data_IF_670568172831
#
_entry.id   IF_670568172831
#
_cell.length_a   1.000
_cell.length_b   1.000
_cell.length_c   1.000
_cell.angle_alpha   90.00
_cell.angle_beta   90.00
_cell.angle_gamma   90.00
#
_symmetry.space_group_name_H-M   'P 1'
#
loop_
_entity.id
_entity.type
_entity.pdbx_description
1 polymer ?
#
# COMPACT_ATOMS: atom_id res chain seq x y z
N UNK A 1 -45.35 -19.71 0.08
CA UNK A 1 -43.91 -20.85 -0.10
C UNK A 1 -42.43 -20.44 0.34
N UNK A 2 -42.11 -20.45 1.52
CA UNK A 2 -40.86 -20.13 2.56
C UNK A 2 -39.60 -20.69 1.94
N UNK A 3 -38.60 -19.84 1.43
CA UNK A 3 -37.13 -20.78 1.35
C UNK A 3 -36.35 -20.84 2.58
N UNK A 4 -35.31 -21.56 2.00
CA UNK A 4 -34.28 -21.79 3.49
C UNK A 4 -33.24 -20.61 3.91
N UNK A 5 -33.64 -19.83 5.19
CA UNK A 5 -32.09 -19.29 5.19
C UNK A 5 -30.97 -19.53 5.51
N UNK A 6 -30.15 -19.23 4.57
CA UNK A 6 -28.38 -19.72 4.97
C UNK A 6 -27.45 -18.65 5.22
N UNK A 7 -27.50 -18.76 6.71
CA UNK A 7 -25.92 -17.65 6.90
C UNK A 7 -24.90 -18.50 7.27
N UNK A 8 -23.67 -17.66 6.07
CA UNK A 8 -22.45 -18.50 6.69
C UNK A 8 -21.37 -17.36 7.05
N UNK A 9 -20.53 -17.78 8.66
CA UNK A 9 -19.97 -17.06 9.04
C UNK A 9 -18.69 -17.80 9.39
N UNK A 10 -17.55 -17.44 8.44
CA UNK A 10 -16.30 -17.86 8.15
C UNK A 10 -16.54 -19.88 7.51
N UNK A 11 -16.08 -20.09 8.96
CA UNK A 11 -16.28 -21.90 8.94
C UNK A 11 -17.74 -22.49 9.53
N UNK A 12 -18.48 -21.81 10.30
CA UNK A 12 -19.46 -22.07 10.84
C UNK A 12 -20.67 -21.75 9.62
N UNK A 13 -21.66 -22.44 9.48
CA UNK A 13 -22.93 -22.46 8.51
C UNK A 13 -24.19 -22.67 9.34
N UNK A 14 -25.23 -21.43 9.33
CA UNK A 14 -26.67 -21.37 9.72
C UNK A 14 -27.72 -21.71 9.20
N UNK A 15 -28.17 -22.54 9.02
CA UNK A 15 -29.47 -22.82 8.19
C UNK A 15 -30.76 -22.66 9.30
N UNK A 16 -31.62 -21.78 8.71
CA UNK A 16 -32.56 -21.93 8.99
C UNK A 16 -34.27 -22.09 8.64
N UNK A 17 -34.65 -23.43 8.97
CA UNK A 17 -36.34 -24.22 8.08
C UNK A 17 -36.86 -22.98 7.66
N UNK A 18 -37.51 -22.89 6.62
CA UNK A 18 -38.87 -22.07 5.83
C UNK A 18 -39.68 -22.44 7.19
N UNK A 19 -40.19 -23.19 7.83
CA UNK A 19 -41.51 -24.07 8.19
C UNK A 19 -41.76 -23.49 9.47
N UNK A 20 -42.81 -22.90 10.20
CA UNK A 20 -42.85 -21.82 11.06
C UNK A 20 -43.37 -23.17 12.70
N UNK A 21 -43.55 -22.91 13.16
CA UNK A 21 -43.96 -23.94 13.89
C UNK A 21 -42.76 -24.23 15.26
N UNK A 22 -43.44 -24.86 16.87
CA UNK A 22 -42.80 -25.45 17.23
C UNK A 22 -42.46 -26.70 17.14
N UNK A 23 -41.48 -27.58 17.23
CA UNK A 23 -40.85 -29.04 17.29
C UNK A 23 -40.85 -29.55 16.02
N UNK A 24 -39.76 -28.69 14.96
CA UNK A 24 -38.96 -29.09 13.88
C UNK A 24 -38.07 -29.69 14.56
N UNK A 25 -38.21 -31.37 13.68
CA UNK A 25 -37.21 -32.22 13.46
C UNK A 25 -36.13 -32.07 12.76
N UNK A 26 -34.68 -31.98 12.84
CA UNK A 26 -33.63 -31.96 11.91
C UNK A 26 -33.17 -33.64 11.16
N UNK A 27 -32.90 -33.52 9.90
CA UNK A 27 -32.34 -34.49 9.66
C UNK A 27 -30.66 -34.31 9.08
N UNK A 28 -29.98 -34.09 9.97
CA UNK A 28 -28.63 -34.00 9.05
C UNK A 28 -27.96 -34.81 8.01
N UNK A 29 -28.63 -35.96 8.40
CA UNK A 29 -27.49 -36.95 6.97
C UNK A 29 -26.37 -37.33 7.34
N UNK A 30 -25.92 -37.50 8.78
CA UNK A 30 -24.81 -37.54 9.03
C UNK A 30 -23.87 -36.79 9.58
N UNK A 31 -24.08 -35.32 9.16
CA UNK A 31 -23.46 -34.14 10.32
C UNK A 31 -24.06 -34.14 11.46
N UNK A 32 -22.62 -33.83 12.19
CA UNK A 32 -22.58 -33.06 13.37
C UNK A 32 -23.11 -31.64 13.65
N UNK A 33 -24.52 -31.24 14.06
CA UNK A 33 -24.30 -30.06 14.25
C UNK A 33 -25.50 -30.01 15.29
N UNK A 34 -25.42 -28.51 16.49
CA UNK A 34 -26.17 -27.97 16.85
C UNK A 34 -27.91 -27.75 16.46
N UNK A 35 -28.83 -27.83 17.28
CA UNK A 35 -29.95 -27.89 16.83
C UNK A 35 -30.40 -26.70 17.77
N UNK A 36 -30.61 -25.59 17.32
CA UNK A 36 -31.68 -24.36 17.80
C UNK A 36 -32.76 -23.91 17.81
N UNK A 37 -33.97 -24.85 18.39
CA UNK A 37 -34.99 -24.35 17.68
C UNK A 37 -35.78 -24.96 16.47
N UNK A 38 -35.07 -23.73 15.52
CA UNK A 38 -35.61 -23.28 13.76
C UNK A 38 -34.02 -23.60 12.83
N UNK A 39 -33.01 -23.29 14.08
CA UNK A 39 -32.12 -23.27 13.70
C UNK A 39 -31.02 -24.55 13.31
N UNK A 40 -31.10 -25.19 12.49
CA UNK A 40 -28.97 -25.92 12.62
C UNK A 40 -27.81 -25.38 12.20
N UNK A 41 -27.00 -25.41 13.17
CA UNK A 41 -25.47 -25.17 13.05
C UNK A 41 -24.86 -25.71 13.14
N UNK A 42 -24.30 -25.44 11.51
CA UNK A 42 -22.57 -26.52 11.28
C UNK A 42 -21.53 -25.95 11.92
N UNK A 43 -20.54 -26.14 12.82
CA UNK A 43 -19.66 -25.64 13.21
C UNK A 43 -18.42 -26.68 11.97
N UNK A 44 -17.53 -26.24 12.14
CA UNK A 44 -16.39 -26.42 10.84
C UNK A 44 -16.77 -27.00 9.88
N UNK A 45 -17.46 -26.40 9.01
CA UNK A 45 -17.73 -27.36 7.86
C UNK A 45 -17.06 -27.45 7.01
N UNK A 46 -16.78 -28.80 6.47
CA UNK A 46 -15.44 -29.01 5.65
C UNK A 46 -15.85 -28.63 3.87
N UNK A 47 -16.77 -27.67 3.69
CA UNK A 47 -16.89 -27.33 2.31
C UNK A 47 -17.73 -28.18 1.54
N UNK A 48 -17.83 -29.72 2.25
CA UNK A 48 -18.38 -30.81 1.38
C UNK A 48 -20.10 -30.84 1.50
N UNK A 49 -20.46 -30.64 -0.06
CA UNK A 49 -21.94 -30.81 -0.31
C UNK A 49 -22.58 -32.18 0.74
N UNK A 50 -23.73 -31.19 1.21
CA UNK A 50 -24.82 -32.40 2.23
C UNK A 50 -26.45 -32.15 1.80
N UNK A 51 -26.93 -32.91 1.90
CA UNK A 51 -28.03 -32.82 2.27
C UNK A 51 -28.54 -32.94 3.37
N UNK A 52 -29.61 -31.99 3.83
CA UNK A 52 -30.10 -31.99 4.85
C UNK A 52 -31.91 -31.99 5.13
N UNK A 53 -32.62 -32.38 5.77
CA UNK A 53 -33.76 -31.86 5.43
C UNK A 53 -34.22 -31.44 6.74
N UNK A 54 -35.37 -31.12 7.00
CA UNK A 54 -36.78 -30.56 8.07
C UNK A 54 -37.85 -30.69 8.23
N UNK A 55 -38.70 -31.39 9.06
CA UNK A 55 -39.96 -31.88 9.15
C UNK A 55 -40.52 -31.15 10.35
N UNK A 56 -42.19 -31.46 10.21
CA UNK A 56 -42.92 -30.08 10.97
C UNK A 56 -43.83 -31.19 10.84
N UNK A 57 -44.33 -32.18 11.79
CA UNK A 57 -45.22 -33.30 11.40
C UNK A 57 -45.26 -33.59 9.65
N UNK A 58 -46.48 -33.84 8.83
CA UNK A 58 -46.34 -34.19 7.73
C UNK A 58 -45.48 -33.71 6.70
N UNK A 59 -44.95 -32.13 6.78
CA UNK A 59 -44.14 -31.38 6.17
C UNK A 59 -42.75 -31.74 6.10
N UNK A 60 -42.79 -32.08 4.87
CA UNK A 60 -40.79 -32.88 4.70
C UNK A 60 -40.33 -31.62 3.81
N UNK A 61 -39.07 -30.60 4.06
CA UNK A 61 -38.58 -29.96 3.34
C UNK A 61 -37.32 -30.67 2.98
N UNK A 62 -36.55 -30.50 2.14
CA UNK A 62 -34.97 -30.71 2.17
C UNK A 62 -34.06 -29.73 1.09
N UNK A 63 -33.02 -29.36 1.43
CA UNK A 63 -32.00 -28.85 0.97
C UNK A 63 -30.90 -29.12 0.78
N UNK A 64 -30.44 -28.77 -0.45
CA UNK A 64 -28.86 -29.44 -0.84
C UNK A 64 -28.02 -28.16 -0.92
N UNK A 65 -27.34 -28.52 0.52
CA UNK A 65 -26.28 -27.53 0.58
C UNK A 65 -24.74 -27.79 -0.05
N UNK A 66 -24.88 -26.74 -0.61
CA UNK A 66 -23.52 -26.79 -1.82
C UNK A 66 -22.52 -25.11 -1.41
N UNK A 67 -21.96 -25.62 -0.31
CA UNK A 67 -21.41 -23.91 0.19
C UNK A 67 -20.33 -23.96 0.77
N UNK A 68 -18.83 -23.22 -0.28
CA UNK A 68 -17.58 -23.41 0.48
C UNK A 68 -17.61 -22.38 1.39
N UNK A 69 -16.61 -23.22 2.45
CA UNK A 69 -16.12 -21.88 3.92
C UNK A 69 -14.76 -21.92 4.17
N UNK A 70 -14.69 -21.11 4.69
CA UNK A 70 -12.92 -20.80 4.54
C UNK A 70 -12.60 -19.62 6.07
N UNK A 71 -11.73 -20.58 7.09
CA UNK A 71 -11.19 -20.32 8.30
C UNK A 71 -10.49 -18.24 8.39
N UNK A 72 -10.03 -18.31 7.08
CA UNK A 72 -9.33 -16.51 7.09
C UNK A 72 -10.09 -15.88 5.85
N UNK A 73 -10.95 -16.27 5.32
CA UNK A 73 -11.57 -15.74 3.69
C UNK A 73 -12.28 -14.33 4.67
N UNK A 74 -12.11 -13.34 4.55
CA UNK A 74 -12.34 -11.94 5.02
C UNK A 74 -13.75 -11.81 3.78
N UNK A 75 -14.92 -10.80 3.84
CA UNK A 75 -15.62 -10.99 2.82
C UNK A 75 -14.79 -9.62 2.01
N UNK A 76 -14.30 -8.81 1.63
CA UNK A 76 -14.01 -8.23 0.40
C UNK A 76 -15.24 -7.71 -0.55
N UNK A 77 -15.43 -6.93 0.45
CA UNK A 77 -16.80 -5.51 0.30
C UNK A 77 -15.45 -4.71 -0.97
N UNK A 78 -16.65 -4.13 -1.72
CA UNK A 78 -15.70 -3.07 -2.82
C UNK A 78 -15.41 -1.62 -1.97
N UNK A 79 -16.36 -1.29 -1.09
CA UNK A 79 -16.30 -0.19 -0.06
C UNK A 79 -14.79 -0.73 0.78
N UNK A 80 -14.53 -1.74 1.07
CA UNK A 80 -12.89 -2.24 1.96
C UNK A 80 -12.16 -1.80 1.07
N UNK A 81 -12.35 -2.40 -0.11
CA UNK A 81 -11.32 -2.24 -1.34
C UNK A 81 -10.63 -1.19 -1.65
N UNK A 82 -11.68 -0.02 -1.94
CA UNK A 82 -11.47 0.95 -2.25
C UNK A 82 -11.19 2.00 -1.13
N UNK A 83 -11.51 1.52 0.00
CA UNK A 83 -10.52 2.67 1.01
C UNK A 83 -9.29 2.06 1.61
N UNK A 84 -8.46 0.76 0.90
CA UNK A 84 -7.45 0.83 0.76
C UNK A 84 -6.71 1.14 0.47
N UNK A 85 -7.46 1.38 -1.07
CA UNK A 85 -6.19 1.91 -2.41
C UNK A 85 -6.21 3.19 -2.10
N UNK A 86 -7.58 4.19 -1.26
CA UNK A 86 -7.82 5.66 -1.25
C UNK A 86 -6.43 5.71 -0.20
N UNK A 87 -6.41 5.28 1.14
CA UNK A 87 -5.12 4.88 2.14
C UNK A 87 -3.98 5.08 1.24
N UNK A 88 -3.60 3.97 0.59
CA UNK A 88 -1.95 4.23 0.19
C UNK A 88 -1.94 5.55 -1.08
N UNK A 89 -2.90 5.71 -1.68
CA UNK A 89 -2.28 7.44 -2.14
C UNK A 89 -2.11 8.38 -1.32
N UNK A 90 -2.98 8.14 -0.20
CA UNK A 90 -3.28 9.63 0.61
C UNK A 90 -1.90 9.25 1.22
N UNK A 91 -1.39 8.59 1.75
CA UNK A 91 0.10 8.15 2.45
C UNK A 91 1.20 8.09 1.32
N UNK A 92 1.49 7.69 -0.06
CA UNK A 92 2.29 7.77 -0.79
C UNK A 92 2.35 9.09 -1.20
N UNK A 93 1.08 9.97 -1.09
CA UNK A 93 1.42 11.55 -1.33
C UNK A 93 1.80 12.28 -0.93
N UNK A 94 1.38 11.93 0.86
CA UNK A 94 2.13 12.63 1.99
C UNK A 94 3.26 12.50 2.33
N UNK A 95 3.88 11.32 2.10
CA UNK A 95 5.21 11.14 2.09
C UNK A 95 5.97 11.86 1.08
N UNK A 96 5.59 11.48 -0.32
CA UNK A 96 5.82 12.68 -1.56
C UNK A 96 6.21 13.97 -1.06
N UNK A 97 4.61 14.50 -0.24
CA UNK A 97 5.00 15.70 -0.15
C UNK A 97 6.00 16.42 1.14
N UNK A 98 6.50 15.10 2.07
CA UNK A 98 6.77 15.67 3.07
C UNK A 98 8.27 15.24 2.71
N UNK A 99 9.07 14.42 1.87
CA UNK A 99 10.25 14.49 1.28
C UNK A 99 10.64 15.58 0.24
N UNK A 100 9.41 16.09 -0.37
CA UNK A 100 10.14 17.47 -1.30
C UNK A 100 9.83 18.66 -0.48
N UNK A 101 9.45 18.85 0.72
CA UNK A 101 9.45 19.61 1.75
C UNK A 101 11.18 19.76 2.42
N UNK A 102 11.06 18.43 2.87
CA UNK A 102 12.14 18.46 3.98
C UNK A 102 13.93 18.36 2.79
N UNK A 103 13.51 18.04 1.58
CA UNK A 103 14.55 18.25 0.33
C UNK A 103 14.58 19.58 -0.04
N UNK A 104 13.47 20.59 0.10
CA UNK A 104 13.53 22.12 -0.04
C UNK A 104 14.37 22.79 0.72
N UNK A 105 13.92 22.29 2.04
CA UNK A 105 14.34 22.54 3.42
C UNK A 105 16.08 22.29 3.59
N UNK A 106 16.64 21.38 2.82
CA UNK A 106 17.84 21.46 2.60
C UNK A 106 18.81 22.46 0.91
N UNK A 107 17.93 22.74 0.49
CA UNK A 107 18.43 23.40 -0.77
C UNK A 107 18.98 24.80 -0.30
N UNK A 108 18.86 25.38 1.00
CA UNK A 108 19.73 26.32 1.80
C UNK A 108 21.01 26.11 2.56
N UNK A 109 21.06 24.83 2.44
CA UNK A 109 22.61 24.92 3.12
C UNK A 109 23.36 23.82 2.38
N UNK A 110 24.17 24.99 1.52
CA UNK A 110 25.06 24.45 1.35
C UNK A 110 26.22 25.53 2.58
N UNK A 111 26.00 24.58 3.66
CA UNK A 111 27.27 24.41 4.61
C UNK A 111 28.59 23.73 3.57
N UNK A 112 29.40 24.79 3.22
CA UNK A 112 30.95 24.91 2.87
C UNK A 112 31.57 23.48 2.49
N UNK A 113 31.82 23.29 1.11
CA UNK A 113 32.53 21.79 1.20
C UNK A 113 32.56 22.29 -0.36
N UNK A 114 32.22 23.35 -1.38
CA UNK A 114 32.93 23.49 -2.32
C UNK A 114 34.35 24.67 -2.09
N UNK A 115 35.40 24.26 -2.58
CA UNK A 115 36.34 25.16 -2.75
C UNK A 115 37.23 26.00 -1.76
N UNK A 116 37.47 25.72 -0.69
CA UNK A 116 38.19 25.96 0.01
C UNK A 116 39.06 24.69 -0.06
N UNK A 117 39.86 24.43 -0.66
CA UNK A 117 41.75 24.56 -0.78
C UNK A 117 42.21 24.54 0.12
N UNK A 118 42.75 24.31 1.03
CA UNK A 118 43.38 24.86 2.01
C UNK A 118 44.55 26.06 1.09
N UNK A 119 44.33 26.99 0.90
CA UNK A 119 45.58 27.67 -0.04
C UNK A 119 46.60 27.57 1.12
N UNK A 120 47.88 26.71 0.68
CA UNK A 120 49.24 26.37 1.50
C UNK A 120 49.40 27.77 2.04
N UNK A 121 50.26 27.60 3.41
CA UNK A 121 51.37 29.20 3.81
C UNK A 121 51.61 30.00 2.50
N UNK A 122 50.92 30.87 1.87
CA UNK A 122 51.73 31.93 1.18
C UNK A 122 53.26 31.89 1.09
N UNK A 123 53.35 31.34 0.25
CA UNK A 123 55.17 30.65 0.05
C UNK A 123 54.70 32.18 -0.84
N UNK A 124 56.21 33.34 -0.55
CA UNK A 124 56.53 34.23 -1.05
C UNK A 124 57.01 33.73 -2.34
N UNK A 125 56.32 33.91 -3.27
CA UNK A 125 57.29 33.40 -4.68
C UNK A 125 57.86 34.48 -4.80
N UNK A 126 59.26 34.61 -5.07
CA UNK A 126 60.82 34.92 -5.16
C UNK A 126 60.30 36.40 -6.47
N UNK A 127 60.70 37.10 -6.84
CA UNK A 127 60.30 37.82 -7.71
C UNK A 127 60.65 37.11 -9.09
N UNK A 128 59.95 37.17 -9.88
CA UNK A 128 60.30 36.43 -11.36
C UNK A 128 61.43 36.87 -11.89
N UNK A 129 62.74 36.24 -12.41
CA UNK A 129 63.92 36.23 -12.71
C UNK A 129 63.42 37.35 -13.71
N UNK A 130 63.78 38.39 -13.74
CA UNK A 130 63.72 39.38 -14.87
C UNK A 130 64.67 38.47 -16.49
N UNK A 131 64.23 37.97 -17.72
CA UNK A 131 64.25 37.80 -18.76
C UNK A 131 64.86 38.47 -19.38
N UNK A 132 65.80 38.54 -19.69
CA UNK A 132 67.25 39.71 -19.86
C UNK A 132 66.40 40.14 -21.71
N UNK A 133 65.54 39.22 -22.27
CA UNK A 133 64.70 39.78 -23.48
C UNK A 133 63.62 40.14 -23.88
N UNK A 134 63.46 40.29 -22.74
CA UNK A 134 61.95 40.78 -22.56
C UNK A 134 61.92 42.10 -21.24
N UNK A 135 61.23 43.33 -21.58
CA UNK A 135 60.95 44.22 -20.83
C UNK A 135 59.31 43.93 -20.15
N UNK A 136 59.17 43.97 -18.62
CA UNK A 136 57.84 44.21 -18.10
C UNK A 136 57.37 44.77 -18.56
N UNK A 137 56.04 44.27 -18.17
CA UNK A 137 54.62 44.78 -19.45
C UNK A 137 54.14 46.06 -18.68
N UNK A 138 54.23 47.33 -18.85
CA UNK A 138 53.53 48.52 -18.40
C UNK A 138 51.86 48.38 -18.41
N UNK A 139 51.62 48.18 -17.13
CA UNK A 139 49.77 48.61 -17.10
C UNK A 139 49.50 49.21 -17.81
N UNK A 140 48.55 48.60 -18.93
CA UNK A 140 47.54 49.51 -19.79
C UNK A 140 47.93 48.63 -21.07
N UNK A 141 48.72 48.23 -21.50
CA UNK A 141 49.08 47.19 -22.62
C UNK A 141 49.11 46.12 -22.92
N UNK A 142 48.00 45.45 -21.82
CA UNK A 142 47.78 43.78 -22.43
C UNK A 142 46.87 43.94 -23.35
N UNK A 143 46.40 44.60 -23.77
CA UNK A 143 45.57 44.95 -24.86
C UNK A 143 46.14 44.64 -26.29
N UNK A 144 47.32 44.99 -26.47
CA UNK A 144 48.49 44.79 -27.60
C UNK A 144 48.95 43.82 -28.11
N UNK A 145 49.38 42.74 -27.44
CA UNK A 145 49.44 41.53 -27.35
C UNK A 145 48.38 40.20 -27.20
N UNK A 146 47.47 41.04 -27.07
CA UNK A 146 45.98 40.09 -26.51
C UNK A 146 45.36 40.48 -27.96
N UNK A 147 46.53 39.42 -29.09
CA UNK A 147 45.83 39.67 -30.56
C UNK A 147 43.86 38.70 -30.60
N UNK A 148 42.64 39.08 -29.58
CA UNK A 148 42.04 38.83 -29.14
C UNK A 148 40.75 39.48 -29.53
N UNK A 149 40.05 40.24 -30.83
CA UNK A 149 39.06 41.53 -30.28
C UNK A 149 37.96 40.63 -30.43
N UNK A 150 37.16 41.47 -28.99
CA UNK A 150 36.36 41.13 -28.26
C UNK A 150 34.87 41.44 -29.72
N UNK A 151 34.63 40.45 -30.60
CA UNK A 151 33.23 40.79 -31.05
C UNK A 151 32.07 41.03 -30.02
N UNK A 152 31.50 42.22 -30.09
CA UNK A 152 30.66 42.52 -29.29
C UNK A 152 29.49 42.46 -29.89
N UNK A 153 28.62 41.80 -29.01
CA UNK A 153 26.90 41.70 -29.39
C UNK A 153 26.12 43.48 -29.22
#
# INVERSE_FOLDING_TARGET
QGEFLVEISGTTVTITCPLEGEGIQWDPSGRKGDTEERKFIIRDHDSTPANLSCSLGNKKRKLYLNARVCANCEELDALTVAGIITADLLITLGVLILVYYFSKGRKGRASAGGDSRPRGPKMQRPPPVPNPDYEPIRKGQREVYAGLESRGF
#
